data_IF_605454981312
#
_entry.id   IF_605454981312
#
_cell.length_a   1.000
_cell.length_b   1.000
_cell.length_c   1.000
_cell.angle_alpha   90.00
_cell.angle_beta   90.00
_cell.angle_gamma   90.00
#
_symmetry.space_group_name_H-M   'P 1'
#
loop_
_entity.id
_entity.type
_entity.pdbx_description
1 polymer ?
#
# COMPACT_ATOMS: atom_id res chain seq x y z
N UNK A 1 30.58 16.69 -1.42
CA UNK A 1 31.31 15.25 -2.35
C UNK A 1 30.70 14.95 -0.65
N UNK A 2 29.75 13.72 -0.77
CA UNK A 2 29.54 12.99 0.41
C UNK A 2 30.88 12.24 1.07
N UNK A 3 31.31 12.70 1.95
CA UNK A 3 32.42 11.78 2.49
C UNK A 3 31.68 10.24 3.03
N UNK A 4 32.49 9.70 2.17
CA UNK A 4 32.20 8.18 2.98
C UNK A 4 32.12 7.49 4.02
N UNK A 5 32.89 8.78 4.73
CA UNK A 5 32.57 8.19 6.82
C UNK A 5 31.93 9.00 7.01
N UNK A 6 30.76 9.59 6.66
CA UNK A 6 28.96 10.69 6.77
C UNK A 6 28.68 9.42 6.42
N UNK A 7 28.27 8.73 5.74
CA UNK A 7 27.19 7.34 5.14
C UNK A 7 27.13 6.41 6.32
N UNK A 8 28.86 6.11 6.83
CA UNK A 8 29.12 5.17 7.47
C UNK A 8 28.44 5.49 9.15
N UNK A 9 28.31 6.45 9.35
CA UNK A 9 28.33 7.01 10.52
C UNK A 9 26.73 6.61 11.06
N UNK A 10 25.44 6.88 9.84
CA UNK A 10 24.39 6.40 9.85
C UNK A 10 23.75 5.47 9.17
N UNK A 11 24.84 4.67 8.79
CA UNK A 11 24.59 3.13 8.33
C UNK A 11 24.70 2.27 9.72
N UNK A 12 24.29 1.81 10.45
CA UNK A 12 23.93 1.53 11.75
C UNK A 12 25.29 -0.19 11.54
N UNK A 13 25.07 -0.77 10.65
CA UNK A 13 25.77 -1.89 10.17
C UNK A 13 27.14 -1.90 9.42
N UNK A 14 28.00 -2.99 9.21
CA UNK A 14 28.79 -3.09 7.81
C UNK A 14 27.87 -3.65 6.75
N UNK A 15 28.31 -2.14 5.67
CA UNK A 15 27.95 -2.66 4.24
C UNK A 15 27.87 -4.33 3.69
N UNK A 16 26.94 -4.69 2.80
CA UNK A 16 27.37 -5.76 2.39
C UNK A 16 28.33 -5.44 0.71
N UNK A 17 28.70 -6.09 0.15
CA UNK A 17 29.15 -5.82 -1.07
C UNK A 17 28.50 -5.34 -1.98
N UNK A 18 27.20 -5.81 -2.22
CA UNK A 18 25.98 -4.98 -3.30
C UNK A 18 25.63 -3.83 -2.76
N UNK A 19 25.41 -3.49 -1.61
CA UNK A 19 25.28 -2.34 -0.70
C UNK A 19 26.55 -0.94 -0.95
N UNK A 20 27.33 -1.58 -1.13
CA UNK A 20 28.98 -0.52 -1.11
C UNK A 20 28.64 -0.10 -2.43
N UNK A 21 28.76 -1.56 -3.49
CA UNK A 21 28.41 -1.13 -5.09
C UNK A 21 27.00 -0.26 -5.34
N UNK A 22 26.32 -0.35 -5.03
CA UNK A 22 24.95 0.18 -5.13
C UNK A 22 24.97 2.01 -4.56
N UNK A 23 25.88 2.43 -3.10
CA UNK A 23 26.41 3.75 -3.38
C UNK A 23 27.43 4.39 -3.47
N UNK A 24 28.27 3.48 -4.34
CA UNK A 24 29.10 3.78 -5.12
C UNK A 24 27.99 4.03 -6.62
N UNK A 25 27.87 3.60 -7.16
CA UNK A 25 26.89 3.91 -8.43
C UNK A 25 25.54 5.00 -7.90
N UNK A 26 24.75 5.07 -6.92
CA UNK A 26 24.63 5.95 -6.63
C UNK A 26 24.91 7.52 -6.42
N UNK A 27 26.49 7.24 -5.79
CA UNK A 27 27.08 8.57 -5.85
C UNK A 27 27.55 9.22 -7.07
N UNK A 28 27.99 8.43 -8.25
CA UNK A 28 28.19 8.54 -9.48
C UNK A 28 27.08 9.18 -9.93
N UNK A 29 25.79 8.59 -9.96
CA UNK A 29 24.34 9.34 -10.29
C UNK A 29 24.51 10.34 -10.09
N UNK A 30 24.27 11.20 -8.68
CA UNK A 30 24.19 12.22 -8.15
C UNK A 30 24.94 13.25 -9.31
N UNK A 31 26.48 12.46 -9.41
CA UNK A 31 27.56 14.02 -9.88
C UNK A 31 27.51 14.01 -11.74
N UNK A 32 26.69 12.83 -12.48
CA UNK A 32 26.69 12.93 -13.35
C UNK A 32 25.60 13.59 -14.08
N UNK A 33 25.59 14.86 -14.47
CA UNK A 33 24.37 15.49 -15.24
C UNK A 33 23.28 14.73 -16.27
N UNK A 34 24.09 13.91 -17.24
CA UNK A 34 23.50 13.05 -17.99
C UNK A 34 22.74 12.08 -17.44
N UNK A 35 22.74 11.75 -16.31
CA UNK A 35 21.63 10.35 -15.53
C UNK A 35 20.17 11.22 -14.61
N UNK A 36 19.06 10.51 -15.44
CA UNK A 36 18.18 11.60 -15.18
C UNK A 36 17.56 10.24 -13.90
N UNK A 37 17.33 9.23 -13.83
CA UNK A 37 16.93 7.99 -13.26
C UNK A 37 18.09 7.45 -12.88
N UNK A 38 17.83 7.01 -11.20
CA UNK A 38 18.18 5.62 -10.76
C UNK A 38 17.19 4.44 -10.22
N UNK A 39 17.59 3.49 -11.18
CA UNK A 39 16.81 2.12 -9.69
C UNK A 39 17.42 1.34 -8.70
N UNK A 40 17.23 1.25 -7.60
CA UNK A 40 17.87 0.25 -6.22
C UNK A 40 16.55 -0.91 -6.86
N UNK A 41 16.86 -1.93 -6.99
CA UNK A 41 15.98 -2.87 -6.83
C UNK A 41 16.57 -3.95 -5.66
N UNK A 42 15.80 -4.31 -4.86
CA UNK A 42 16.59 -5.36 -4.24
C UNK A 42 14.92 -5.84 -3.33
N UNK A 43 15.52 -7.28 -3.12
CA UNK A 43 13.92 -8.27 -2.45
C UNK A 43 13.73 -7.86 -0.90
N UNK A 44 12.95 -8.20 0.04
CA UNK A 44 12.71 -8.14 1.24
C UNK A 44 13.57 -8.58 1.94
N UNK A 45 14.45 -7.62 3.07
CA UNK A 45 15.29 -8.13 4.10
C UNK A 45 16.45 -7.63 3.20
N UNK A 46 16.75 -7.08 2.09
CA UNK A 46 17.89 -6.53 1.48
C UNK A 46 18.95 -5.04 1.82
N UNK A 47 17.88 -4.49 2.77
CA UNK A 47 18.62 -3.27 3.43
C UNK A 47 18.12 -1.51 2.66
N UNK A 48 17.22 -1.89 1.76
CA UNK A 48 17.29 -1.07 0.68
C UNK A 48 16.82 0.95 1.23
N UNK A 49 15.89 0.03 2.19
CA UNK A 49 15.39 1.70 3.14
C UNK A 49 16.18 2.00 3.89
N UNK A 50 17.15 1.26 4.46
CA UNK A 50 17.95 1.24 5.63
C UNK A 50 19.17 1.98 4.62
N UNK A 51 19.62 1.76 3.41
CA UNK A 51 21.05 2.81 2.08
C UNK A 51 20.61 3.67 2.31
N UNK A 52 19.04 3.71 1.88
CA UNK A 52 18.62 4.99 1.23
C UNK A 52 18.21 6.13 2.09
N UNK A 53 17.76 5.49 3.79
CA UNK A 53 17.84 6.18 4.96
C UNK A 53 19.34 7.10 4.96
N UNK A 54 20.44 6.43 5.45
CA UNK A 54 21.71 6.31 5.55
C UNK A 54 22.18 7.76 4.30
N UNK A 55 22.32 7.09 3.08
CA UNK A 55 22.15 7.73 1.88
C UNK A 55 21.45 9.55 2.22
N UNK A 56 20.40 9.32 2.31
CA UNK A 56 19.58 11.01 2.96
C UNK A 56 20.50 11.93 3.81
N UNK A 57 20.37 10.40 5.44
CA UNK A 57 20.94 11.69 5.67
C UNK A 57 22.59 11.79 6.03
N UNK A 58 23.13 11.17 4.85
CA UNK A 58 24.60 11.82 4.50
C UNK A 58 24.88 13.01 3.64
N UNK A 59 23.78 13.38 2.84
CA UNK A 59 23.56 14.57 1.89
C UNK A 59 24.06 15.79 2.89
N UNK A 60 24.62 16.68 2.07
CA UNK A 60 24.75 18.13 2.66
C UNK A 60 23.42 18.72 2.82
N UNK A 61 23.21 19.37 4.19
CA UNK A 61 22.19 20.22 4.73
C UNK A 61 21.18 20.67 4.15
N UNK A 62 21.57 21.24 2.79
CA UNK A 62 21.01 22.20 1.99
C UNK A 62 20.81 21.47 0.60
N UNK A 63 21.01 20.02 0.47
CA UNK A 63 20.26 19.40 -0.83
C UNK A 63 19.01 19.58 0.08
N UNK A 64 18.41 19.35 -1.40
CA UNK A 64 16.67 18.96 -1.34
C UNK A 64 16.16 17.88 -1.65
N UNK A 65 15.26 17.15 -0.53
CA UNK A 65 15.01 15.50 -1.12
C UNK A 65 13.81 15.26 -0.77
N UNK A 66 13.02 14.79 -1.41
CA UNK A 66 11.45 14.31 -0.96
C UNK A 66 11.67 12.76 -1.25
N UNK A 67 11.04 12.45 -0.04
CA UNK A 67 10.73 11.25 -0.16
C UNK A 67 9.16 10.77 -0.37
N UNK A 68 8.59 9.99 -0.96
CA UNK A 68 7.75 9.45 -1.68
C UNK A 68 7.29 8.03 -1.92
N UNK A 69 5.97 7.41 -1.29
CA UNK A 69 5.68 6.60 -2.21
C UNK A 69 4.33 6.42 -2.45
N UNK A 70 3.29 5.33 -2.77
CA UNK A 70 2.41 5.01 -3.68
C UNK A 70 1.59 5.18 -2.77
N UNK A 71 1.13 4.45 -1.81
CA UNK A 71 0.19 4.34 -0.66
C UNK A 71 0.87 5.16 0.91
N UNK A 72 -0.42 5.66 1.42
CA UNK A 72 -0.21 6.14 2.74
C UNK A 72 0.25 5.25 3.38
N UNK A 73 0.11 4.02 3.70
CA UNK A 73 0.86 3.04 4.51
C UNK A 73 2.47 2.98 3.99
N UNK A 74 2.70 2.95 2.43
CA UNK A 74 4.27 2.24 2.33
C UNK A 74 4.73 3.73 2.85
N UNK A 75 4.04 5.13 2.78
CA UNK A 75 4.64 6.21 3.56
C UNK A 75 4.93 6.35 5.15
N UNK A 76 4.14 5.83 5.37
CA UNK A 76 4.11 5.96 7.19
C UNK A 76 5.18 4.78 7.52
N UNK A 77 5.36 3.64 6.74
CA UNK A 77 6.30 3.03 7.41
C UNK A 77 7.80 3.31 6.98
N UNK A 78 8.04 4.05 5.53
CA UNK A 78 9.21 4.46 5.47
C UNK A 78 9.81 5.98 6.54
N UNK A 79 8.24 6.29 6.71
CA UNK A 79 8.40 7.40 7.56
C UNK A 79 8.86 6.67 8.99
N UNK A 80 8.52 5.94 9.78
CA UNK A 80 8.63 5.53 10.87
C UNK A 80 10.08 4.53 10.99
N UNK A 81 10.53 3.85 9.82
CA UNK A 81 12.35 3.36 9.69
C UNK A 81 13.30 4.47 9.53
N UNK A 82 12.80 5.48 8.72
CA UNK A 82 13.96 6.45 8.42
C UNK A 82 14.07 7.54 9.43
N UNK A 83 13.38 7.80 10.30
CA UNK A 83 12.74 8.67 10.57
C UNK A 83 12.87 10.48 10.33
N UNK A 84 12.24 10.30 8.93
CA UNK A 84 11.96 11.92 7.75
C UNK A 84 11.42 11.35 7.50
N UNK A 85 10.29 12.85 6.80
CA UNK A 85 9.49 12.88 6.74
C UNK A 85 8.84 12.73 4.74
N UNK A 86 7.71 11.56 4.72
CA UNK A 86 7.82 11.28 3.60
C UNK A 86 5.65 11.15 2.93
N UNK A 87 5.81 11.75 2.27
CA UNK A 87 4.43 11.78 1.86
C UNK A 87 4.30 10.92 0.45
N UNK A 88 2.75 10.83 0.27
CA UNK A 88 2.05 9.54 -0.45
C UNK A 88 2.96 10.62 -2.22
N UNK A 89 2.63 10.02 -3.09
CA UNK A 89 2.91 10.66 -4.35
C UNK A 89 1.89 11.73 -5.14
N UNK A 90 0.23 11.01 -4.88
CA UNK A 90 -0.87 11.63 -5.27
C UNK A 90 -0.47 12.99 -4.24
N UNK A 91 -0.59 13.02 -2.81
CA UNK A 91 -0.40 14.32 -2.17
C UNK A 91 1.04 15.33 -2.63
N UNK A 92 1.64 14.96 -2.87
CA UNK A 92 3.17 15.65 -3.76
C UNK A 92 2.99 16.46 -4.90
N UNK A 93 2.29 15.71 -5.76
CA UNK A 93 2.17 15.98 -7.27
C UNK A 93 1.15 16.00 -7.51
N UNK A 94 -0.05 16.62 -7.04
CA UNK A 94 -1.35 16.86 -7.85
C UNK A 94 -2.17 18.10 -6.79
N UNK A 95 -2.50 19.02 -7.16
CA UNK A 95 -3.84 20.01 -6.59
C UNK A 95 -5.28 18.56 -6.30
N UNK A 96 -5.76 18.73 -5.11
CA UNK A 96 -7.21 18.40 -5.19
C UNK A 96 -7.92 19.03 -5.38
N UNK A 97 -8.62 19.41 -6.57
CA UNK A 97 -9.61 20.51 -7.27
C UNK A 97 -11.05 19.64 -7.29
N UNK A 98 -12.03 20.48 -6.56
CA UNK A 98 -13.21 19.84 -6.89
C UNK A 98 -14.13 20.56 -7.69
N UNK A 99 -13.98 20.31 -9.20
CA UNK A 99 -14.79 20.99 -10.61
C UNK A 99 -15.89 20.47 -11.01
N UNK A 100 -17.31 20.28 -10.67
CA UNK A 100 -18.93 20.26 -11.10
C UNK A 100 -18.76 18.82 -10.29
N UNK A 101 -18.61 18.45 -9.13
CA UNK A 101 -18.39 17.58 -8.53
C UNK A 101 -18.02 16.64 -8.56
N UNK A 102 -16.97 16.39 -9.66
CA UNK A 102 -15.88 15.40 -10.15
C UNK A 102 -14.28 15.28 -9.02
N UNK A 103 -13.88 15.31 -8.14
CA UNK A 103 -12.55 15.12 -7.77
C UNK A 103 -11.55 14.85 -8.98
N UNK A 104 -10.92 15.97 -9.56
CA UNK A 104 -9.79 16.25 -10.37
C UNK A 104 -9.06 16.24 -9.84
N UNK A 105 -7.90 15.63 -9.97
CA UNK A 105 -6.47 15.88 -10.05
C UNK A 105 -5.69 16.55 -10.61
N UNK A 106 -5.14 17.39 -10.68
CA UNK A 106 -4.53 18.24 -11.40
C UNK A 106 -3.08 18.27 -11.28
N UNK A 107 -2.12 17.97 -12.32
CA UNK A 107 -0.39 17.95 -12.08
C UNK A 107 -0.19 19.00 -11.52
N UNK A 108 0.45 19.58 -10.16
CA UNK A 108 1.24 20.68 -9.63
C UNK A 108 2.21 21.11 -10.95
N UNK A 109 2.51 22.42 -10.97
CA UNK A 109 3.85 22.89 -11.46
C UNK A 109 5.22 22.34 -10.90
N UNK A 110 5.95 21.57 -10.99
CA UNK A 110 7.15 21.73 -10.23
C UNK A 110 7.94 23.26 -10.33
N UNK A 111 7.95 23.52 -9.35
CA UNK A 111 9.27 25.14 -9.20
C UNK A 111 10.50 24.70 -8.59
N UNK A 112 10.30 23.25 -8.13
CA UNK A 112 12.29 23.02 -8.20
C UNK A 112 12.90 22.57 -8.53
N UNK A 113 14.61 23.17 -7.74
CA UNK A 113 15.59 22.89 -8.78
C UNK A 113 16.73 22.07 -8.14
N UNK A 114 17.36 20.91 -8.68
CA UNK A 114 18.38 20.53 -8.40
C UNK A 114 17.93 19.48 -7.08
N UNK A 115 16.57 19.24 -7.21
CA UNK A 115 16.17 18.58 -6.04
C UNK A 115 16.31 16.68 -6.45
N UNK A 116 16.29 16.21 -5.65
CA UNK A 116 16.18 14.81 -5.27
C UNK A 116 14.83 14.42 -4.87
N UNK A 117 14.19 13.68 -6.14
CA UNK A 117 12.58 12.67 -5.52
C UNK A 117 13.29 10.85 -5.77
N UNK A 118 12.90 10.39 -4.28
CA UNK A 118 13.13 9.25 -4.06
C UNK A 118 11.79 8.71 -3.93
N UNK A 119 11.19 7.33 -4.31
CA UNK A 119 9.96 6.81 -4.75
C UNK A 119 10.81 5.43 -3.65
N UNK A 120 9.61 5.21 -2.54
CA UNK A 120 10.03 3.48 -1.94
C UNK A 120 8.32 2.87 -3.03
N UNK A 121 8.41 1.39 -2.34
CA UNK A 121 7.23 0.51 -2.89
C UNK A 121 7.22 1.09 -4.90
N UNK A 122 8.06 1.56 -5.43
CA UNK A 122 7.69 1.80 -6.72
C UNK A 122 7.12 0.36 -8.19
N UNK A 123 7.56 -0.86 -7.16
CA UNK A 123 6.82 -2.08 -7.98
C UNK A 123 5.08 -1.78 -8.16
N UNK A 124 4.54 -0.66 -7.69
CA UNK A 124 3.24 -0.60 -7.71
C UNK A 124 3.21 0.23 -8.64
N UNK A 125 4.17 1.41 -9.40
CA UNK A 125 3.69 2.33 -10.04
C UNK A 125 3.15 1.89 -11.32
N UNK A 126 2.51 2.13 -11.82
CA UNK A 126 2.08 1.55 -13.33
C UNK A 126 1.50 2.98 -14.26
N UNK A 127 1.72 2.57 -15.44
CA UNK A 127 1.34 3.24 -16.52
C UNK A 127 -0.25 3.07 -16.79
N UNK A 128 -0.59 4.39 -17.47
CA UNK A 128 -2.13 4.26 -17.63
C UNK A 128 -2.88 3.00 -18.36
N UNK A 129 -4.58 2.64 -17.75
CA UNK A 129 -5.37 1.95 -18.47
C UNK A 129 -6.66 1.99 -18.94
N UNK A 130 -7.12 1.76 -19.77
CA UNK A 130 -8.59 2.36 -20.40
C UNK A 130 -9.46 2.90 -19.83
N UNK A 131 -9.10 2.20 -18.50
CA UNK A 131 -10.15 2.66 -17.34
C UNK A 131 -9.78 4.36 -16.32
N UNK A 132 -8.14 4.25 -16.49
CA UNK A 132 -7.60 5.72 -15.64
C UNK A 132 -5.80 5.84 -16.92
N UNK A 133 -6.73 6.70 -17.61
CA UNK A 133 -5.69 7.05 -19.13
C UNK A 133 -4.61 7.57 -18.65
N UNK A 134 -4.48 8.23 -17.22
CA UNK A 134 -2.95 8.49 -16.65
C UNK A 134 -2.74 7.90 -15.66
N UNK A 135 -2.00 7.19 -15.74
CA UNK A 135 -0.59 6.17 -14.50
C UNK A 135 -0.26 7.44 -14.03
N UNK A 136 0.05 6.93 -13.04
CA UNK A 136 1.02 7.78 -11.46
C UNK A 136 2.17 7.56 -12.17
N UNK A 137 3.00 7.02 -12.65
CA UNK A 137 4.30 6.86 -13.65
C UNK A 137 4.88 8.13 -14.25
N UNK A 138 3.86 8.28 -15.18
CA UNK A 138 3.99 9.09 -16.18
C UNK A 138 3.76 10.26 -15.81
N UNK A 139 2.71 11.02 -14.61
CA UNK A 139 2.10 11.95 -14.30
C UNK A 139 3.52 12.54 -13.48
N UNK A 140 4.59 11.30 -12.44
CA UNK A 140 5.20 12.05 -11.74
C UNK A 140 6.14 12.32 -12.75
N UNK A 141 6.92 11.37 -13.83
CA UNK A 141 8.12 11.94 -14.40
C UNK A 141 8.03 13.32 -15.06
N UNK A 142 6.72 13.15 -15.78
CA UNK A 142 5.91 14.51 -15.89
C UNK A 142 6.24 16.37 -14.98
N UNK A 143 5.55 15.46 -13.96
CA UNK A 143 5.88 16.23 -12.63
C UNK A 143 7.75 16.71 -12.24
N UNK A 144 8.39 15.47 -12.04
CA UNK A 144 9.72 15.82 -11.87
C UNK A 144 10.79 16.69 -12.47
N UNK A 145 10.25 16.14 -14.25
CA UNK A 145 11.38 16.56 -15.04
C UNK A 145 11.05 17.78 -15.61
N UNK A 146 9.55 18.47 -15.16
CA UNK A 146 9.15 19.46 -15.77
C UNK A 146 10.07 20.92 -14.61
N UNK A 147 10.59 20.77 -13.63
CA UNK A 147 11.16 21.07 -13.03
C UNK A 147 12.91 21.11 -13.50
N UNK A 148 13.89 21.88 -12.67
CA UNK A 148 15.20 21.87 -14.00
C UNK A 148 16.29 21.50 -13.04
N UNK A 149 17.01 20.23 -13.63
CA UNK A 149 18.21 19.41 -13.35
C UNK A 149 17.55 18.40 -11.99
N UNK A 150 16.58 18.35 -12.08
CA UNK A 150 15.84 17.11 -11.19
C UNK A 150 16.09 15.56 -11.26
N UNK A 151 16.56 15.39 -10.04
CA UNK A 151 17.17 13.76 -9.89
C UNK A 151 15.90 12.58 -10.00
N UNK A 152 15.35 11.30 -9.83
CA UNK A 152 14.51 10.88 -9.79
C UNK A 152 15.24 8.76 -8.99
N UNK A 153 14.81 8.76 -7.79
CA UNK A 153 15.74 7.22 -7.37
C UNK A 153 14.32 6.75 -7.08
N UNK A 154 13.89 5.00 -7.93
CA UNK A 154 13.03 4.33 -7.85
C UNK A 154 13.65 3.43 -6.65
N UNK A 155 12.81 2.68 -5.48
CA UNK A 155 13.28 1.96 -4.86
C UNK A 155 12.54 0.61 -5.09
N UNK A 156 12.76 -0.11 -5.17
CA UNK A 156 11.09 -1.55 -5.04
C UNK A 156 11.88 -2.86 -5.11
N UNK A 157 10.97 -3.68 -5.18
CA UNK A 157 11.00 -5.27 -5.35
C UNK A 157 10.43 -6.19 -6.26
N UNK A 158 11.71 -6.13 -7.63
CA UNK A 158 10.73 -6.79 -8.95
C UNK A 158 9.99 -8.07 -8.47
N UNK A 159 10.20 -8.65 -7.23
CA UNK A 159 9.73 -10.10 -7.32
C UNK A 159 7.96 -9.67 -6.41
N UNK A 160 7.69 -8.62 -6.02
CA UNK A 160 6.39 -8.01 -5.58
C UNK A 160 5.21 -7.97 -6.67
N UNK A 161 4.19 -8.04 -6.25
CA UNK A 161 2.85 -7.80 -7.27
C UNK A 161 3.58 -6.45 -8.39
N UNK A 162 3.26 -6.49 -9.76
CA UNK A 162 2.97 -5.60 -10.46
C UNK A 162 1.96 -4.77 -9.99
N UNK A 163 2.10 -3.43 -10.85
CA UNK A 163 0.79 -2.91 -11.16
C UNK A 163 -0.90 -3.05 -11.15
N UNK A 164 -1.49 -3.13 -10.84
CA UNK A 164 -2.93 -3.90 -11.10
C UNK A 164 -3.21 -3.97 -12.38
N UNK A 165 -3.52 -4.97 -13.27
CA UNK A 165 -3.35 -5.08 -14.81
C UNK A 165 -2.83 -5.17 -15.45
N UNK A 166 -1.38 -5.51 -14.98
CA UNK A 166 0.17 -4.83 -15.73
C UNK A 166 1.01 -6.12 -15.33
N UNK A 167 1.93 -6.62 -16.32
CA UNK A 167 2.61 -8.19 -15.93
C UNK A 167 4.04 -7.76 -15.73
N UNK A 168 4.08 -6.75 -16.11
CA UNK A 168 5.79 -6.08 -15.23
C UNK A 168 5.48 -4.85 -14.41
N UNK A 169 6.83 -4.16 -13.54
CA UNK A 169 6.88 -3.06 -12.89
C UNK A 169 7.46 -2.07 -13.63
N UNK A 170 6.89 -1.27 -14.47
CA UNK A 170 7.58 -0.23 -15.76
C UNK A 170 8.33 0.37 -14.70
N UNK A 171 8.32 0.93 -13.56
CA UNK A 171 9.03 2.25 -12.79
C UNK A 171 10.14 1.17 -12.37
N UNK A 172 10.10 -0.15 -12.12
CA UNK A 172 11.37 -0.76 -12.05
C UNK A 172 12.45 -1.49 -13.33
N UNK A 173 11.70 -1.04 -14.39
CA UNK A 173 12.04 -1.35 -16.07
C UNK A 173 13.10 -0.68 -16.60
N UNK A 174 14.11 -0.83 -16.93
CA UNK A 174 15.57 0.07 -16.75
C UNK A 174 14.78 0.19 -18.43
N UNK A 175 14.31 -0.81 -19.56
CA UNK A 175 14.47 -0.78 -20.99
C UNK A 175 13.52 -0.17 -21.31
N UNK A 176 12.15 -0.47 -20.37
CA UNK A 176 10.99 0.34 -20.71
C UNK A 176 11.10 1.85 -20.52
N UNK A 177 11.94 2.51 -19.53
CA UNK A 177 12.41 3.47 -19.12
C UNK A 177 13.07 4.55 -20.35
N UNK A 178 14.26 3.49 -20.59
CA UNK A 178 14.48 4.33 -21.73
C UNK A 178 14.10 4.23 -23.14
N UNK A 179 13.30 3.05 -23.50
CA UNK A 179 12.25 2.97 -24.85
C UNK A 179 11.26 3.92 -24.49
N UNK A 180 10.50 4.13 -24.02
CA UNK A 180 9.34 4.77 -23.66
C UNK A 180 9.22 6.18 -23.38
N UNK A 181 10.28 6.21 -21.87
CA UNK A 181 10.39 7.85 -22.06
C UNK A 181 11.77 8.87 -22.31
N UNK A 182 12.56 7.94 -23.31
CA UNK A 182 13.86 8.40 -23.29
C UNK A 182 14.85 8.96 -22.30
N UNK A 183 14.64 7.93 -21.38
CA UNK A 183 15.25 8.52 -19.75
C UNK A 183 16.85 8.17 -20.17
N UNK A 184 17.90 8.71 -19.44
CA UNK A 184 19.42 7.86 -19.08
C UNK A 184 19.00 7.16 -17.58
N UNK A 185 18.95 6.02 -17.56
CA UNK A 185 18.81 5.03 -16.62
C UNK A 185 19.89 4.47 -15.91
N UNK A 186 20.45 4.46 -14.76
CA UNK A 186 21.67 3.76 -14.01
C UNK A 186 20.95 2.82 -13.26
N UNK A 187 21.16 1.66 -12.89
CA UNK A 187 20.23 0.55 -12.04
C UNK A 187 21.65 0.00 -11.16
N UNK A 188 21.12 -0.29 -9.87
CA UNK A 188 22.20 -1.33 -8.62
C UNK A 188 20.99 -2.37 -8.26
N UNK A 189 21.63 -3.20 -8.18
CA UNK A 189 20.94 -4.50 -7.22
C UNK A 189 21.24 -4.98 -5.78
N UNK A 190 20.16 -5.32 -5.12
CA UNK A 190 20.63 -5.37 -3.67
C UNK A 190 20.39 -7.29 -3.59
N UNK A 191 21.44 -8.35 -3.66
CA UNK A 191 20.64 -9.59 -3.46
C UNK A 191 20.93 -10.25 -2.30
N UNK A 192 22.35 -9.87 -1.71
CA UNK A 192 22.41 -10.09 -0.33
C UNK A 192 21.25 -10.04 0.84
N UNK A 193 20.46 -10.81 1.36
CA UNK A 193 19.69 -10.51 2.93
C UNK A 193 20.38 -10.01 4.01
N UNK A 194 20.18 -9.05 5.08
CA UNK A 194 20.96 -8.62 5.97
C UNK A 194 19.99 -8.33 6.98
N UNK A 195 18.66 -8.92 7.30
CA UNK A 195 18.08 -9.34 8.28
C UNK A 195 18.74 -10.20 9.14
N UNK A 196 18.33 -9.69 10.97
CA UNK A 196 19.14 -10.07 11.77
C UNK A 196 19.20 -11.58 11.66
N UNK A 197 17.74 -11.58 11.33
CA UNK A 197 17.47 -13.50 11.60
C UNK A 197 17.68 -13.87 9.83
N UNK A 198 19.11 -14.22 9.46
CA UNK A 198 19.56 -15.18 8.21
C UNK A 198 18.89 -16.78 8.65
N UNK A 199 18.33 -17.29 9.53
CA UNK A 199 17.93 -18.37 9.92
C UNK A 199 16.07 -18.50 9.88
N UNK A 200 15.42 -17.16 9.05
CA UNK A 200 13.87 -16.99 9.12
C UNK A 200 13.56 -17.94 7.97
N UNK A 201 12.56 -18.78 8.44
CA UNK A 201 12.09 -19.64 7.27
C UNK A 201 11.17 -18.54 6.15
N UNK A 202 10.74 -17.87 6.71
CA UNK A 202 9.97 -16.68 5.91
C UNK A 202 11.08 -16.26 4.87
N UNK A 203 12.08 -15.70 5.00
CA UNK A 203 13.17 -15.10 4.54
C UNK A 203 13.76 -16.33 3.31
N UNK A 204 13.71 -17.62 3.85
CA UNK A 204 14.10 -18.74 2.80
C UNK A 204 13.27 -19.05 1.87
N UNK A 205 11.87 -19.06 2.07
CA UNK A 205 10.95 -19.16 1.42
C UNK A 205 10.53 -18.22 0.22
N UNK A 206 10.74 -17.41 0.76
CA UNK A 206 10.64 -15.83 -0.18
C UNK A 206 11.92 -15.57 -1.18
N UNK A 207 13.25 -16.11 -0.57
CA UNK A 207 14.00 -16.87 -1.83
C UNK A 207 13.94 -17.61 -2.73
N UNK A 208 13.17 -18.64 -1.88
CA UNK A 208 12.88 -20.24 -3.13
C UNK A 208 11.95 -19.58 -4.25
N UNK A 209 11.00 -18.80 -3.52
CA UNK A 209 9.77 -18.87 -5.09
C UNK A 209 10.83 -17.06 -5.70
N UNK A 210 11.44 -16.63 -5.30
CA UNK A 210 12.06 -15.38 -5.84
C UNK A 210 13.13 -16.52 -7.05
N UNK A 211 13.59 -17.10 -6.46
CA UNK A 211 14.38 -17.91 -7.60
C UNK A 211 13.52 -18.50 -8.14
N UNK A 212 12.63 -19.62 -8.51
CA UNK A 212 11.63 -20.29 -9.12
C UNK A 212 11.12 -19.34 -9.91
N UNK A 213 10.60 -17.69 -9.88
CA UNK A 213 10.61 -16.79 -11.13
C UNK A 213 11.29 -16.44 -11.89
N UNK A 214 12.55 -17.18 -11.69
CA UNK A 214 13.75 -17.14 -12.52
C UNK A 214 14.35 -17.68 -13.46
N UNK A 215 13.13 -19.15 -13.31
CA UNK A 215 13.59 -20.18 -14.45
C UNK A 215 12.19 -20.13 -15.44
N UNK A 216 12.12 -20.60 -16.83
CA UNK A 216 11.43 -20.19 -17.75
C UNK A 216 10.23 -20.93 -17.51
N UNK A 217 9.97 -22.01 -16.48
CA UNK A 217 8.85 -22.80 -16.73
C UNK A 217 8.07 -22.27 -15.27
N UNK A 218 8.81 -20.95 -14.04
CA UNK A 218 8.79 -20.75 -13.16
C UNK A 218 8.21 -22.01 -11.72
N UNK A 219 8.61 -23.14 -12.08
CA UNK A 219 8.46 -24.45 -10.92
C UNK A 219 7.96 -24.39 -9.80
N UNK A 220 7.29 -24.42 -9.28
CA UNK A 220 6.68 -24.35 -7.84
C UNK A 220 7.66 -24.97 -6.98
N UNK A 221 8.65 -24.06 -6.19
CA UNK A 221 9.25 -24.71 -4.81
C UNK A 221 8.78 -25.81 -4.05
N UNK A 222 9.44 -26.81 -3.41
CA UNK A 222 8.84 -26.96 -2.08
C UNK A 222 9.46 -26.09 -0.76
N UNK A 223 8.20 -25.80 -0.17
CA UNK A 223 8.07 -24.57 0.71
C UNK A 223 8.96 -25.20 2.30
N UNK A 224 9.58 -24.92 2.89
CA UNK A 224 10.73 -25.19 4.18
C UNK A 224 9.62 -25.17 5.25
N UNK A 225 9.28 -25.54 6.22
CA UNK A 225 8.85 -25.50 7.42
C UNK A 225 9.39 -25.42 8.26
N UNK A 226 9.01 -23.95 9.62
CA UNK A 226 9.92 -24.04 10.66
C UNK A 226 9.46 -23.58 11.46
N UNK A 227 10.30 -22.51 12.82
CA UNK A 227 9.22 -21.84 13.76
C UNK A 227 8.70 -20.63 13.11
N UNK A 228 9.02 -19.88 12.44
CA UNK A 228 8.14 -18.80 11.75
C UNK A 228 7.61 -18.78 10.44
N UNK A 229 7.29 -20.27 9.70
CA UNK A 229 6.89 -20.69 8.97
C UNK A 229 5.67 -22.00 9.39
N UNK A 230 4.82 -21.58 9.52
CA UNK A 230 4.08 -22.68 9.59
C UNK A 230 2.50 -23.07 9.04
N UNK A 231 2.79 -24.81 8.91
CA UNK A 231 1.63 -25.27 7.75
C UNK A 231 0.37 -25.32 8.73
N UNK A 232 -0.63 -24.62 9.05
CA UNK A 232 -1.68 -25.16 9.93
C UNK A 232 -3.04 -26.27 8.60
N UNK A 233 -3.10 -27.27 9.54
CA UNK A 233 -3.76 -28.24 8.53
C UNK A 233 -5.22 -28.36 9.32
N UNK A 234 -5.25 -28.72 10.69
CA UNK A 234 -5.94 -28.87 11.76
C UNK A 234 -7.48 -27.99 11.88
N UNK A 235 -8.51 -28.31 11.72
CA UNK A 235 -9.14 -27.09 11.92
C UNK A 235 -9.19 -26.28 13.50
N UNK A 236 -8.81 -27.40 14.82
CA UNK A 236 -8.75 -26.82 15.68
C UNK A 236 -7.65 -25.59 15.98
N UNK A 237 -6.29 -26.42 15.62
CA UNK A 237 -5.04 -25.66 15.63
C UNK A 237 -5.31 -24.23 14.55
N UNK A 238 -6.02 -24.11 13.62
CA UNK A 238 -6.68 -22.96 12.62
C UNK A 238 -7.22 -21.79 13.81
N UNK A 239 -8.14 -22.64 14.47
CA UNK A 239 -8.96 -21.53 15.22
C UNK A 239 -8.40 -21.37 16.34
N UNK A 240 -7.46 -22.25 17.02
CA UNK A 240 -6.57 -21.49 18.20
C UNK A 240 -5.75 -20.54 17.99
N UNK A 241 -5.11 -20.81 16.84
CA UNK A 241 -4.08 -19.64 16.82
C UNK A 241 -5.12 -18.40 15.66
N UNK A 242 -6.13 -18.44 15.02
CA UNK A 242 -6.65 -17.31 15.06
C UNK A 242 -7.27 -16.73 16.18
N UNK A 243 -7.99 -17.06 16.93
CA UNK A 243 -8.52 -16.46 18.18
C UNK A 243 -7.35 -16.00 18.96
N UNK A 244 -6.19 -16.67 19.22
CA UNK A 244 -4.84 -16.01 20.09
C UNK A 244 -4.41 -15.11 19.48
N UNK A 245 -4.12 -14.84 18.07
CA UNK A 245 -3.65 -13.77 16.94
C UNK A 245 -4.54 -12.43 16.74
N UNK A 246 -6.25 -12.92 16.94
CA UNK A 246 -7.28 -11.46 16.77
C UNK A 246 -7.51 -11.29 18.31
N UNK A 247 -7.21 -11.64 19.53
CA UNK A 247 -7.00 -11.33 20.59
C UNK A 247 -7.34 -10.01 20.65
N UNK A 248 -7.62 -9.03 21.36
CA UNK A 248 -7.65 -7.47 21.96
C UNK A 248 -6.25 -6.92 21.72
N UNK A 249 -5.24 -7.52 22.45
CA UNK A 249 -3.68 -7.29 22.16
C UNK A 249 -2.96 -7.47 20.96
N UNK A 250 -3.19 -8.44 20.14
CA UNK A 250 -2.59 -8.46 18.92
C UNK A 250 -3.06 -8.29 17.52
N UNK A 251 -4.83 -8.12 17.57
CA UNK A 251 -5.17 -7.67 16.66
C UNK A 251 -4.87 -6.97 15.65
N UNK A 252 -4.75 -5.88 16.08
CA UNK A 252 -3.49 -4.59 15.13
C UNK A 252 -2.31 -5.21 14.43
N UNK A 253 -1.72 -6.33 15.05
CA UNK A 253 -0.21 -7.22 14.40
C UNK A 253 -0.75 -7.99 13.62
N UNK A 254 -1.89 -8.51 14.13
CA UNK A 254 -2.51 -9.70 12.74
C UNK A 254 -3.04 -9.73 11.56
N UNK A 255 -2.97 -10.17 10.50
CA UNK A 255 -3.66 -9.99 8.61
C UNK A 255 -3.89 -11.33 8.39
N UNK A 256 -4.74 -11.81 7.78
CA UNK A 256 -5.26 -13.09 6.89
C UNK A 256 -5.48 -11.83 5.46
N UNK A 257 -4.57 -12.93 4.45
CA UNK A 257 -4.19 -12.67 3.55
C UNK A 257 -4.66 -13.22 2.36
N UNK A 258 -5.44 -13.31 1.49
CA UNK A 258 -6.34 -13.72 0.67
C UNK A 258 -6.32 -13.22 -0.89
N UNK A 259 -7.11 -13.89 -2.08
CA UNK A 259 -6.51 -13.74 -3.20
C UNK A 259 -7.77 -12.12 -3.55
N UNK A 260 -9.27 -12.43 -3.09
CA UNK A 260 -10.19 -12.01 -3.48
C UNK A 260 -10.99 -11.17 -2.44
N UNK A 261 -11.80 -10.07 -2.97
CA UNK A 261 -12.38 -9.19 -2.12
C UNK A 261 -13.47 -9.96 -1.30
N UNK A 262 -14.05 -11.24 -2.33
CA UNK A 262 -15.38 -11.88 -1.63
C UNK A 262 -14.48 -12.65 -0.55
N UNK A 263 -13.15 -13.40 -1.01
CA UNK A 263 -12.52 -14.43 0.74
C UNK A 263 -12.57 -13.29 1.50
N UNK A 264 -12.10 -12.02 1.54
CA UNK A 264 -11.94 -10.88 2.29
C UNK A 264 -13.00 -10.97 3.23
N UNK A 265 -14.06 -10.77 2.28
CA UNK A 265 -15.51 -10.47 3.24
C UNK A 265 -15.64 -11.86 4.07
N UNK A 266 -15.55 -12.81 3.43
CA UNK A 266 -16.39 -14.17 4.05
C UNK A 266 -15.11 -13.92 5.49
N UNK A 267 -13.59 -14.31 5.50
CA UNK A 267 -13.21 -13.97 6.36
C UNK A 267 -13.25 -12.82 7.87
N UNK A 268 -13.59 -11.47 6.88
CA UNK A 268 -13.87 -10.61 8.05
C UNK A 268 -14.84 -11.02 8.66
N UNK A 269 -16.22 -11.54 8.39
CA UNK A 269 -17.44 -12.13 9.10
C UNK A 269 -17.45 -12.81 9.87
N UNK A 270 -16.24 -14.00 9.57
CA UNK A 270 -16.01 -15.29 10.01
C UNK A 270 -15.50 -15.05 12.01
N UNK A 271 -14.67 -14.22 11.18
CA UNK A 271 -13.68 -13.56 12.57
C UNK A 271 -14.20 -12.88 13.22
N UNK A 272 -15.35 -11.74 12.67
CA UNK A 272 -16.34 -10.96 13.56
C UNK A 272 -16.96 -11.88 15.19
N UNK A 273 -17.92 -12.46 13.97
CA UNK A 273 -18.80 -13.75 14.23
C UNK A 273 -17.89 -14.42 15.92
N UNK A 274 -17.49 -15.53 14.92
CA UNK A 274 -16.69 -16.76 15.38
C UNK A 274 -15.88 -16.46 16.59
N UNK A 275 -14.77 -15.36 16.24
CA UNK A 275 -13.52 -14.99 17.09
C UNK A 275 -13.95 -14.07 17.92
N UNK A 276 -14.27 -12.65 17.67
CA UNK A 276 -14.66 -11.72 18.31
C UNK A 276 -16.09 -11.53 18.66
N UNK A 277 -17.10 -12.50 18.70
CA UNK A 277 -18.73 -12.96 19.11
C UNK A 277 -18.94 -11.06 18.81
N UNK A 278 -19.09 -10.56 17.19
CA UNK A 278 -19.69 -9.59 17.11
C UNK A 278 -20.75 -10.57 16.35
N UNK A 279 -21.85 -9.96 16.47
CA UNK A 279 -23.10 -9.95 15.73
C UNK A 279 -23.67 -9.00 14.95
N UNK A 280 -23.38 -7.51 15.49
CA UNK A 280 -24.17 -6.19 14.84
C UNK A 280 -23.64 -5.98 13.61
N UNK A 281 -23.94 -5.18 12.59
CA UNK A 281 -23.59 -5.03 11.50
C UNK A 281 -22.45 -4.47 11.57
N UNK A 282 -22.41 -3.51 12.85
CA UNK A 282 -20.80 -2.88 13.39
C UNK A 282 -20.82 -2.44 14.49
N UNK A 283 -19.87 -3.13 15.07
CA UNK A 283 -19.82 -3.05 16.86
C UNK A 283 -18.47 -2.07 17.24
N UNK A 284 -18.18 -2.24 18.63
CA UNK A 284 -17.12 -1.02 18.71
C UNK A 284 -15.81 -1.83 19.25
N UNK A 285 -15.15 -1.72 18.68
CA UNK A 285 -13.60 -2.68 18.50
C UNK A 285 -13.33 -2.67 17.06
N UNK A 286 -14.21 -2.54 15.77
CA UNK A 286 -14.56 -3.01 14.92
C UNK A 286 -12.83 -2.19 14.26
N UNK A 287 -12.17 -2.93 13.59
CA UNK A 287 -11.42 -2.88 12.64
C UNK A 287 -11.98 -2.36 11.01
N UNK A 288 -11.91 -1.20 10.64
CA UNK A 288 -12.08 -0.64 9.33
C UNK A 288 -10.98 0.00 8.37
N UNK A 289 -11.00 -0.34 6.62
CA UNK A 289 -10.26 -0.24 6.79
C UNK A 289 -10.71 0.56 5.35
N UNK A 290 -10.17 1.85 5.31
CA UNK A 290 -10.72 3.04 4.09
C UNK A 290 -10.18 2.51 2.88
N UNK A 291 -11.59 2.45 1.86
CA UNK A 291 -11.35 2.21 0.45
C UNK A 291 -11.01 3.18 -0.44
N UNK A 292 -11.37 4.24 0.06
CA UNK A 292 -11.42 5.30 -1.21
C UNK A 292 -11.04 6.85 -0.04
N UNK A 293 -9.74 7.69 -0.75
CA UNK A 293 -9.58 8.45 -0.17
C UNK A 293 -10.43 9.44 0.13
N UNK A 294 -10.18 10.19 1.51
CA UNK A 294 -11.21 11.16 2.38
C UNK A 294 -10.91 11.85 2.68
N UNK A 295 -11.13 13.25 2.34
CA UNK A 295 -10.77 15.17 2.34
C UNK A 295 -11.82 15.43 3.59
N UNK A 296 -12.84 15.32 3.25
CA UNK A 296 -13.62 16.16 4.55
C UNK A 296 -13.60 15.75 5.90
N UNK A 297 -13.43 14.86 6.50
CA UNK A 297 -13.49 14.74 7.69
C UNK A 297 -12.51 14.98 8.39
N UNK A 298 -11.16 15.47 7.82
CA UNK A 298 -10.14 16.12 8.49
C UNK A 298 -9.74 16.97 7.75
N UNK A 299 -9.06 18.16 8.91
CA UNK A 299 -8.40 19.31 8.19
C UNK A 299 -7.29 18.84 8.09
N UNK A 300 -6.85 19.67 6.86
CA UNK A 300 -5.27 19.61 5.85
C UNK A 300 -4.49 19.74 6.60
N UNK A 301 -4.33 20.54 8.04
CA UNK A 301 -2.97 21.05 9.03
C UNK A 301 -3.31 19.84 9.85
N UNK A 302 -4.56 18.74 10.36
CA UNK A 302 -4.38 17.76 11.13
C UNK A 302 -3.02 16.70 10.73
N UNK A 303 -2.55 15.64 11.69
CA UNK A 303 -1.25 14.68 11.87
C UNK A 303 -1.86 14.21 10.54
N UNK A 304 -2.63 13.31 10.58
CA UNK A 304 -3.27 12.71 9.16
C UNK A 304 -3.36 13.85 7.55
N UNK A 305 -3.95 14.85 8.18
CA UNK A 305 -4.15 16.03 6.95
C UNK A 305 -5.35 15.59 5.98
N UNK A 306 -5.25 13.78 5.89
CA UNK A 306 -6.80 13.79 5.41
C UNK A 306 -6.36 11.93 5.14
N UNK A 307 -7.68 11.52 5.04
CA UNK A 307 -7.83 9.78 4.65
C UNK A 307 -7.97 9.33 3.56
N UNK A 308 -6.57 8.19 3.95
CA UNK A 308 -6.38 7.16 2.70
C UNK A 308 -6.47 6.54 2.28
N UNK A 309 -6.83 5.79 1.16
CA UNK A 309 -6.91 4.38 0.72
C UNK A 309 -6.19 3.08 1.04
N UNK A 310 -6.30 2.56 2.04
CA UNK A 310 -5.57 1.61 3.07
C UNK A 310 -5.53 2.20 4.59
N UNK A 311 -5.83 3.13 4.81
CA UNK A 311 -5.90 3.15 6.08
C UNK A 311 -6.58 2.76 7.18
N UNK A 312 -6.56 1.47 8.14
CA UNK A 312 -7.33 1.07 9.06
C UNK A 312 -7.64 1.89 10.07
N UNK A 313 -8.77 2.39 10.44
CA UNK A 313 -9.96 2.83 11.52
C UNK A 313 -10.16 1.74 13.03
N UNK A 314 -9.66 1.78 13.81
CA UNK A 314 -10.65 1.88 15.08
C UNK A 314 -11.74 2.07 15.08
N UNK A 315 -13.16 1.37 15.44
CA UNK A 315 -14.21 2.23 15.41
C UNK A 315 -14.71 1.96 17.23
N UNK A 316 -14.14 3.21 18.04
CA UNK A 316 -14.11 3.16 19.50
C UNK A 316 -15.65 3.57 19.67
N UNK A 317 -16.73 3.80 18.98
CA UNK A 317 -17.98 3.62 19.32
C UNK A 317 -19.36 4.20 17.86
N UNK A 318 -20.06 3.26 18.12
CA UNK A 318 -21.34 3.43 17.68
C UNK A 318 -21.99 4.18 18.05
N UNK A 319 -22.30 5.97 17.57
CA UNK A 319 -23.05 6.65 17.44
C UNK A 319 -25.03 6.46 17.21
N UNK A 320 -24.83 6.44 16.16
CA UNK A 320 -26.08 5.51 15.72
C UNK A 320 -25.88 5.24 14.21
N UNK A 321 -26.95 4.28 13.64
CA UNK A 321 -26.88 3.75 12.07
C UNK A 321 -28.13 4.15 11.53
N UNK A 322 -28.38 4.94 10.68
CA UNK A 322 -29.39 5.53 9.92
C UNK A 322 -29.93 4.25 8.38
N UNK A 323 -30.77 4.55 8.02
CA UNK A 323 -30.89 4.28 6.30
C UNK A 323 -31.28 5.32 5.68
N UNK A 324 -30.98 5.64 4.58
CA UNK A 324 -31.49 7.08 3.61
C UNK A 324 -31.26 6.44 2.02
N UNK A 325 -32.23 6.63 1.39
CA UNK A 325 -32.21 5.95 -0.05
C UNK A 325 -31.41 5.15 -0.62
N UNK A 326 -32.20 3.91 0.12
CA UNK A 326 -31.01 2.47 -0.12
C UNK A 326 -29.90 2.35 0.65
N UNK A 327 -29.44 3.47 1.30
CA UNK A 327 -27.82 3.50 1.50
C UNK A 327 -27.94 3.57 3.52
N UNK A 328 -27.40 2.70 3.62
CA UNK A 328 -26.75 2.88 5.12
C UNK A 328 -26.13 3.18 5.94
N UNK A 329 -26.29 3.92 6.84
CA UNK A 329 -24.79 5.19 7.39
C UNK A 329 -24.58 4.91 8.70
N UNK A 330 -23.40 4.50 9.19
CA UNK A 330 -23.28 4.80 10.77
C UNK A 330 -22.89 5.99 11.25
N UNK A 331 -22.96 6.65 11.85
CA UNK A 331 -22.05 7.92 12.95
C UNK A 331 -21.40 7.05 13.56
N UNK A 332 -19.94 7.36 13.34
CA UNK A 332 -18.87 6.74 14.39
C UNK A 332 -18.46 7.31 15.17
N UNK A 333 -17.82 7.22 16.12
CA UNK A 333 -16.44 7.62 16.82
C UNK A 333 -15.28 6.85 16.52
N UNK A 334 -13.99 6.77 15.53
CA UNK A 334 -13.23 6.10 15.36
C UNK A 334 -11.61 6.99 16.08
N UNK A 335 -10.43 6.15 15.50
CA UNK A 335 -8.88 6.61 15.50
C UNK A 335 -8.61 5.77 15.01
N UNK A 336 -7.42 6.10 14.35
CA UNK A 336 -6.45 5.54 13.47
C UNK A 336 -5.81 5.00 14.26
N UNK A 337 -5.33 3.78 14.10
CA UNK A 337 -4.61 2.14 14.49
C UNK A 337 -3.51 3.10 14.53
N UNK A 338 -2.83 3.35 13.43
CA UNK A 338 -1.31 3.42 12.88
C UNK A 338 -0.80 5.10 12.89
N UNK A 339 -1.86 5.92 13.49
CA UNK A 339 -1.25 7.08 13.80
C UNK A 339 -1.78 7.54 15.31
N UNK A 340 -0.95 7.37 16.57
CA UNK A 340 -1.21 7.83 17.51
C UNK A 340 -1.39 9.46 17.97
N UNK A 341 -1.08 10.02 17.42
CA UNK A 341 -0.83 11.41 17.31
C UNK A 341 -1.62 12.08 16.78
N UNK A 342 -2.57 11.44 15.88
CA UNK A 342 -4.08 11.57 15.15
C UNK A 342 -5.38 11.41 16.34
N UNK A 343 -5.64 12.62 16.91
CA UNK A 343 -6.87 12.49 17.91
C UNK A 343 -8.14 12.22 17.32
N UNK A 344 -8.72 11.06 18.19
CA UNK A 344 -10.28 10.49 17.86
C UNK A 344 -11.03 11.51 16.91
N UNK A 345 -11.92 10.85 16.11
CA UNK A 345 -12.61 11.98 15.60
C UNK A 345 -14.30 11.40 15.50
N UNK A 346 -14.69 11.98 15.00
CA UNK A 346 -16.81 11.33 14.47
C UNK A 346 -16.67 11.93 13.36
N UNK A 347 -17.40 10.95 12.61
CA UNK A 347 -17.38 10.93 10.90
C UNK A 347 -18.91 9.84 10.69
N UNK A 348 -19.17 9.97 9.51
CA UNK A 348 -19.99 8.73 8.64
C UNK A 348 -19.48 7.50 8.20
N UNK A 349 -19.60 6.71 7.98
CA UNK A 349 -19.04 5.47 7.00
C UNK A 349 -20.50 4.97 6.36
N UNK A 350 -20.05 4.48 5.37
CA UNK A 350 -20.93 3.68 4.42
C UNK A 350 -21.25 2.19 4.82
N UNK A 351 -22.34 2.18 5.35
CA UNK A 351 -22.03 0.50 5.50
C UNK A 351 -22.53 -0.37 4.15
N UNK A 352 -23.32 0.54 3.10
CA UNK A 352 -23.57 -1.22 2.27
C UNK A 352 -21.83 -1.16 1.35
N UNK A 353 -20.63 -0.16 1.52
CA UNK A 353 -19.18 -0.92 0.97
C UNK A 353 -18.69 -2.13 2.02
N UNK A 354 -18.97 -2.61 3.33
CA UNK A 354 -18.42 -3.28 4.14
C UNK A 354 -18.55 -4.69 3.35
N UNK A 355 -19.57 -4.96 2.78
CA UNK A 355 -19.51 -6.20 2.30
C UNK A 355 -19.60 -6.36 0.88
N UNK A 356 -19.60 -5.91 -0.11
CA UNK A 356 -19.84 -5.35 -1.25
C UNK A 356 -18.58 -6.05 -1.91
N UNK A 357 -18.90 -6.91 -2.99
CA UNK A 357 -17.46 -7.38 -3.91
C UNK A 357 -16.67 -6.95 -4.39
N UNK A 358 -16.85 -5.40 -4.71
CA UNK A 358 -16.41 -3.91 -5.97
C UNK A 358 -15.06 -3.20 -4.58
N UNK A 359 -14.23 -2.69 -5.31
CA UNK A 359 -13.52 -2.25 -4.23
C UNK A 359 -13.61 -1.18 -3.30
N UNK A 360 -14.60 -0.28 -4.24
CA UNK A 360 -15.39 0.62 -3.71
C UNK A 360 -16.91 0.51 -3.95
N UNK A 361 -17.53 1.61 -3.45
CA UNK A 361 -19.29 2.00 -4.18
C UNK A 361 -18.91 2.03 -5.37
N UNK A 362 -20.11 1.34 -6.21
CA UNK A 362 -19.58 1.54 -7.76
C UNK A 362 -20.26 2.87 -7.95
N UNK A 363 -20.18 3.69 -8.87
CA UNK A 363 -20.23 5.19 -9.78
C UNK A 363 -21.79 5.19 -9.99
N UNK A 364 -22.46 4.05 -10.45
CA UNK A 364 -23.83 4.27 -10.79
C UNK A 364 -24.49 4.51 -9.18
N UNK A 365 -24.34 3.83 -8.10
CA UNK A 365 -24.75 4.13 -7.42
C UNK A 365 -24.43 5.18 -6.50
N UNK A 366 -22.76 5.64 -6.37
CA UNK A 366 -22.66 6.79 -5.84
C UNK A 366 -23.39 7.81 -6.37
N UNK A 367 -23.44 8.24 -8.04
CA UNK A 367 -24.28 9.10 -8.98
C UNK A 367 -25.76 8.92 -8.07
N UNK A 368 -26.45 7.97 -7.77
CA UNK A 368 -27.61 7.73 -7.65
C UNK A 368 -28.00 8.15 -5.80
N UNK A 369 -27.13 8.77 -4.90
CA UNK A 369 -26.63 8.74 -3.71
C UNK A 369 -26.90 10.19 -3.72
N UNK A 370 -25.87 10.73 -4.59
CA UNK A 370 -25.90 12.73 -4.56
C UNK A 370 -27.02 13.10 -5.27
N UNK A 371 -27.64 12.11 -6.32
CA UNK A 371 -28.77 13.03 -6.95
C UNK A 371 -30.11 13.02 -6.02
N UNK A 372 -29.92 11.96 -5.11
CA UNK A 372 -30.69 12.23 -3.89
C UNK A 372 -30.69 12.75 -3.02
N UNK A 373 -29.99 13.14 -2.83
CA UNK A 373 -28.86 14.51 -1.29
C UNK A 373 -29.10 15.67 -2.47
N UNK A 374 -28.91 15.68 -3.48
CA UNK A 374 -29.86 16.91 -4.76
C UNK A 374 -31.34 17.35 -4.40
N UNK A 375 -31.84 16.32 -4.31
CA UNK A 375 -33.23 16.23 -4.51
C UNK A 375 -34.15 16.86 -2.89
N UNK A 376 -33.56 16.07 -1.86
CA UNK A 376 -33.37 16.43 -0.95
C UNK A 376 -33.17 18.05 0.12
N UNK A 377 -31.93 18.32 -0.39
CA UNK A 377 -31.25 19.82 0.25
C UNK A 377 -32.28 20.84 -1.00
N UNK A 378 -32.34 20.60 -2.07
CA UNK A 378 -32.74 21.96 -3.14
C UNK A 378 -34.24 21.64 -4.15
N UNK A 379 -35.06 20.73 -3.24
CA UNK A 379 -35.92 20.06 -3.81
C UNK A 379 -36.31 19.08 -5.51
N UNK A 380 -37.21 18.60 -5.58
CA UNK A 380 -37.74 17.24 -6.35
C UNK A 380 -37.17 17.74 -7.91
N UNK A 381 -37.61 18.98 -8.29
CA UNK A 381 -36.91 19.84 -9.21
C UNK A 381 -35.91 20.76 -9.27
N UNK A 382 -34.81 20.21 -8.26
CA UNK A 382 -33.13 20.73 -8.01
C UNK A 382 -33.22 19.66 -9.50
N UNK A 383 -32.20 20.56 -10.56
CA UNK A 383 -30.86 20.30 -11.34
C UNK A 383 -30.15 19.68 -10.82
N UNK A 384 -29.58 18.13 -10.98
CA UNK A 384 -28.44 17.81 -10.08
C UNK A 384 -27.61 17.88 -10.45
N UNK A 385 -27.06 18.34 -11.82
CA UNK A 385 -25.71 19.26 -12.17
C UNK A 385 -25.30 20.62 -11.51
N UNK A 386 -26.68 21.45 -11.41
CA UNK A 386 -26.28 22.58 -10.67
C UNK A 386 -25.85 22.72 -9.14
N UNK A 387 -25.90 21.84 -8.26
CA UNK A 387 -26.27 21.45 -6.75
C UNK A 387 -24.78 20.55 -6.67
N UNK A 388 -24.71 19.31 -7.73
CA UNK A 388 -23.98 18.59 -7.50
C UNK A 388 -22.71 18.52 -6.80
N UNK A 389 -21.92 19.96 -6.75
CA UNK A 389 -20.56 20.82 -6.55
C UNK A 389 -21.03 20.91 -4.93
N UNK A 390 -22.10 21.76 -4.94
CA UNK A 390 -22.33 22.18 -3.02
C UNK A 390 -22.65 20.37 -2.20
N UNK A 391 -23.56 19.88 -2.58
CA UNK A 391 -23.38 18.60 -2.03
C UNK A 391 -22.11 17.80 -1.68
N UNK A 392 -21.45 17.78 -2.51
CA UNK A 392 -19.96 16.97 -2.64
C UNK A 392 -19.22 17.82 -1.67
N UNK A 393 -19.19 19.41 -1.32
CA UNK A 393 -18.62 19.88 -0.82
C UNK A 393 -18.51 19.76 0.76
N UNK A 394 -20.52 20.41 0.92
CA UNK A 394 -20.85 20.54 2.47
C UNK A 394 -21.57 19.19 3.14
N UNK A 395 -22.08 18.07 1.97
CA UNK A 395 -22.98 17.25 3.07
C UNK A 395 -22.13 16.04 3.26
N UNK A 396 -22.33 15.67 4.68
CA UNK A 396 -21.64 14.98 5.33
C UNK A 396 -22.37 13.59 4.89
N UNK A 397 -23.44 13.37 4.10
CA UNK A 397 -23.48 11.79 3.45
C UNK A 397 -22.86 11.43 2.47
N UNK A 398 -22.84 12.54 1.53
CA UNK A 398 -22.05 12.68 0.13
C UNK A 398 -20.56 12.32 0.59
N UNK A 399 -20.02 12.86 1.39
CA UNK A 399 -18.52 12.31 2.27
C UNK A 399 -18.88 10.86 3.23
N UNK A 400 -19.43 10.44 3.32
CA UNK A 400 -19.37 9.36 4.13
C UNK A 400 -18.21 8.45 3.56
N UNK A 401 -17.43 8.16 4.70
CA UNK A 401 -16.12 7.22 4.43
C UNK A 401 -16.32 5.82 4.18
N UNK A 402 -16.18 5.32 2.65
CA UNK A 402 -16.26 3.84 2.31
C UNK A 402 -15.21 3.64 2.92
N UNK A 403 -15.75 2.11 3.38
CA UNK A 403 -14.81 1.23 4.35
C UNK A 403 -15.34 -0.12 3.92
N UNK A 404 -14.06 -1.16 4.74
CA UNK A 404 -14.34 -2.51 4.54
C UNK A 404 -13.65 -3.29 6.27
N UNK A 405 -13.96 -4.25 6.53
CA UNK A 405 -13.67 -4.85 7.52
C UNK A 405 -12.15 -4.81 6.95
N UNK A 406 -10.96 -4.89 8.29
CA UNK A 406 -9.62 -5.33 7.79
C UNK A 406 -9.20 -6.25 8.53
N UNK A 407 -9.87 -7.48 8.92
CA UNK A 407 -9.23 -8.47 9.72
C UNK A 407 -8.68 -9.26 8.24
N UNK A 408 -9.42 -9.52 7.56
CA UNK A 408 -8.49 -9.93 6.34
C UNK A 408 -8.40 -8.86 5.09
N UNK A 409 -7.46 -9.04 3.90
CA UNK A 409 -7.52 -8.29 3.00
C UNK A 409 -7.04 -8.84 1.47
N UNK A 410 -6.92 -8.33 0.79
CA UNK A 410 -6.45 -8.95 -0.60
C UNK A 410 -4.79 -8.88 -0.42
N UNK A 411 -4.04 -9.41 -1.11
CA UNK A 411 -2.31 -9.48 -1.19
C UNK A 411 -2.23 -7.83 -1.41
N UNK A 412 -3.11 -7.46 -2.58
CA UNK A 412 -2.79 -5.92 -3.23
C UNK A 412 -2.68 -5.11 -2.24
N UNK A 413 -4.25 -4.78 -1.29
CA UNK A 413 -3.94 -4.37 -0.70
C UNK A 413 -3.05 -4.36 0.49
N UNK A 414 -2.56 -4.89 0.31
CA UNK A 414 -1.30 -5.17 1.69
C UNK A 414 -0.07 -5.15 1.51
N UNK A 415 0.06 -4.55 0.07
CA UNK A 415 1.28 -4.33 -0.67
C UNK A 415 2.20 -3.00 0.45
N UNK A 416 3.55 -2.60 0.72
CA UNK A 416 3.99 -1.67 1.92
C UNK A 416 3.64 -1.73 3.25
N UNK A 417 2.39 -2.84 3.17
CA UNK A 417 2.33 -3.31 4.97
C UNK A 417 3.16 -4.24 5.39
N UNK A 418 3.32 -4.25 6.58
CA UNK A 418 3.97 -5.38 7.45
C UNK A 418 3.34 -6.00 8.91
N UNK A 419 2.99 -6.70 9.45
CA UNK A 419 2.31 -7.57 10.32
C UNK A 419 2.90 -8.68 11.41
N UNK A 420 3.05 -8.63 12.14
CA UNK A 420 3.90 -9.69 12.82
C UNK A 420 3.54 -11.10 12.81
N UNK A 421 1.86 -11.26 12.52
CA UNK A 421 1.41 -12.45 12.54
C UNK A 421 0.48 -12.33 11.24
N UNK A 422 0.93 -13.04 9.89
CA UNK A 422 0.56 -13.13 8.64
C UNK A 422 -0.24 -14.33 8.24
N UNK A 423 -1.69 -14.63 8.06
CA UNK A 423 -2.29 -15.95 7.42
C UNK A 423 -2.62 -15.79 6.37
N UNK A 424 -2.11 -16.86 5.46
CA UNK A 424 -2.11 -16.68 4.00
C UNK A 424 -3.44 -18.09 3.50
N UNK A 425 -4.14 -17.70 3.15
CA UNK A 425 -5.26 -18.63 2.00
C UNK A 425 -4.66 -18.92 1.03
N UNK A 426 -4.30 -20.48 0.89
CA UNK A 426 -4.33 -20.93 -0.51
C UNK A 426 -5.28 -20.29 -1.37
N UNK A 427 -4.85 -19.57 -2.79
CA UNK A 427 -5.80 -19.81 -3.45
C UNK A 427 -6.29 -21.04 -4.72
N UNK A 428 -7.64 -21.15 -5.02
CA UNK A 428 -7.67 -21.64 -5.83
C UNK A 428 -8.00 -21.74 -7.54
N UNK A 429 -7.90 -19.97 -7.45
CA UNK A 429 -8.04 -19.37 -8.86
C UNK A 429 -6.75 -19.47 -9.85
N UNK A 430 -5.63 -19.73 -9.06
CA UNK A 430 -4.35 -20.45 -10.26
C UNK A 430 -4.35 -21.54 -10.75
N UNK A 431 -4.26 -21.60 -11.82
CA UNK A 431 -4.47 -23.33 -12.86
C UNK A 431 -2.82 -23.40 -13.09
N UNK A 432 -2.27 -24.94 -12.72
CA UNK A 432 -1.24 -25.58 -13.33
C UNK A 432 -0.81 -25.08 -14.92
N UNK A 433 0.43 -24.55 -15.13
CA UNK A 433 1.10 -23.81 -16.30
C UNK A 433 0.42 -22.63 -17.14
N UNK A 434 -0.62 -21.58 -16.77
CA UNK A 434 -0.59 -20.57 -17.08
C UNK A 434 -0.39 -19.69 -16.34
N UNK A 435 -0.38 -19.48 -15.39
CA UNK A 435 -0.31 -18.53 -14.12
C UNK A 435 0.64 -18.46 -13.16
N UNK A 436 1.56 -19.26 -13.50
CA UNK A 436 2.58 -19.87 -12.35
C UNK A 436 3.56 -18.77 -12.13
N UNK A 437 3.89 -17.85 -12.85
CA UNK A 437 4.98 -16.23 -12.50
C UNK A 437 3.77 -15.18 -11.81
N UNK A 438 2.83 -15.16 -12.16
CA UNK A 438 1.87 -14.34 -11.03
C UNK A 438 1.27 -15.03 -9.79
N UNK A 439 1.07 -16.56 -9.93
CA UNK A 439 0.71 -17.18 -8.13
C UNK A 439 2.21 -16.66 -7.69
N UNK A 440 3.76 -17.06 -7.97
CA UNK A 440 4.96 -16.81 -7.68
C UNK A 440 5.03 -15.48 -7.06
N UNK A 441 4.78 -14.74 -7.84
CA UNK A 441 4.55 -13.07 -7.02
C UNK A 441 3.70 -12.61 -5.90
N UNK A 442 2.18 -13.30 -6.26
CA UNK A 442 1.45 -12.84 -5.44
C UNK A 442 1.93 -13.80 -4.14
N UNK A 443 2.49 -15.11 -3.83
CA UNK A 443 2.46 -15.81 -2.39
C UNK A 443 4.21 -15.16 -1.90
N UNK A 444 5.13 -14.75 -3.13
CA UNK A 444 6.15 -13.72 -2.60
C UNK A 444 5.44 -12.52 -1.37
N UNK A 445 4.74 -12.14 -2.65
CA UNK A 445 4.38 -11.06 -1.82
C UNK A 445 3.11 -10.64 -0.24
N UNK A 446 2.42 -11.98 -0.18
CA UNK A 446 1.76 -12.56 0.76
C UNK A 446 2.59 -12.49 2.17
N UNK A 447 4.03 -13.56 1.70
CA UNK A 447 4.85 -14.00 2.59
C UNK A 447 5.89 -12.86 3.26
N UNK A 448 6.30 -11.87 2.32
CA UNK A 448 7.27 -10.85 2.87
C UNK A 448 6.61 -9.47 3.64
N UNK A 449 5.05 -10.13 3.92
CA UNK A 449 4.28 -9.48 4.77
C UNK A 449 4.47 -9.47 5.91
N UNK A 450 5.51 -10.44 6.42
CA UNK A 450 5.11 -11.36 7.57
C UNK A 450 6.73 -11.06 8.27
N UNK A 451 6.52 -10.37 9.81
CA UNK A 451 7.61 -10.00 10.35
C UNK A 451 7.93 -11.21 11.58
N UNK A 452 7.44 -11.69 12.23
CA UNK A 452 7.61 -12.70 13.21
C UNK A 452 7.26 -14.17 12.50
N UNK A 453 6.16 -13.93 12.28
CA UNK A 453 5.35 -15.86 12.45
C UNK A 453 4.18 -15.43 10.49
N UNK A 454 4.37 -16.55 9.56
CA UNK A 454 3.81 -17.05 8.62
C UNK A 454 2.87 -18.26 8.44
N UNK A 455 1.59 -18.59 8.81
CA UNK A 455 0.88 -19.40 8.73
C UNK A 455 0.10 -19.67 7.15
N UNK A 456 1.02 -20.73 6.67
CA UNK A 456 -0.16 -21.57 5.91
C UNK A 456 -1.46 -22.18 6.06
N UNK A 457 -2.57 -21.56 5.46
CA UNK A 457 -4.26 -22.54 5.34
C UNK A 457 -4.56 -22.82 4.26
N UNK A 458 -4.73 -24.40 4.04
CA UNK A 458 -5.04 -24.92 3.12
C UNK A 458 -3.88 -24.97 2.11
N UNK A 459 -3.06 -25.13 2.16
CA UNK A 459 -1.96 -25.56 1.31
C UNK A 459 -2.09 -27.56 1.73
N UNK A 460 -1.19 -28.27 0.40
CA UNK A 460 -1.22 -29.51 0.24
C UNK A 460 -0.20 -30.30 0.52
N UNK A 461 0.49 -30.98 1.13
CA UNK A 461 1.73 -31.70 1.83
C UNK A 461 2.88 -31.54 0.48
N UNK A 462 2.14 -31.42 -0.76
CA UNK A 462 3.34 -31.70 -2.29
C UNK A 462 3.64 -30.42 -2.13
N UNK A 463 3.49 -29.43 -1.46
CA UNK A 463 3.46 -27.85 -0.99
C UNK A 463 5.12 -28.11 -0.40
N UNK A 464 5.51 -28.71 0.08
CA UNK A 464 6.61 -28.49 1.00
C UNK A 464 7.20 -29.83 0.98
#
# INVERSE_FOLDING_TARGET
>A
MIKSNLFLNYFNNVPTEDQTVALSKLLNFLIDSSQEVFILRGTAGTGKTSLITAFVKSLPANTRCYLLAPTGRAAKVMNSYSGLHTSTIHRHIYYSSNKGGKFTFTLKANKEHQTIYIVDEASMLGIGNPDQPQGVLEDLLEYVFSGTSNKLIFLGDYAQLPPVGQSLSPALDEEFLKTFFFLNVSTAQLNEVVRQEKHSNILLNATLLRNAMNFDNCVFPKLIRGKDFIHLRDKYEIFEKLSDSFDTKKIDESIILVYSNKRANLYNTQIRQRILARENELDAGDRLMIVKNNYFWLEAESPAGFLANGDILEVLQVLRIESKYDFRFANVKVRMTDLNDQPPFECIVLLNTLYGETASLPYEEYSRLLQNLVQEEYGEKANPKRYLKKIIMDNPYANAIQVKFSYAITVHKAQGGQWSRVFIEKPFIFRENNDQLEYLRWLYTAITRGKEEVYLLGFEEDAF
#
